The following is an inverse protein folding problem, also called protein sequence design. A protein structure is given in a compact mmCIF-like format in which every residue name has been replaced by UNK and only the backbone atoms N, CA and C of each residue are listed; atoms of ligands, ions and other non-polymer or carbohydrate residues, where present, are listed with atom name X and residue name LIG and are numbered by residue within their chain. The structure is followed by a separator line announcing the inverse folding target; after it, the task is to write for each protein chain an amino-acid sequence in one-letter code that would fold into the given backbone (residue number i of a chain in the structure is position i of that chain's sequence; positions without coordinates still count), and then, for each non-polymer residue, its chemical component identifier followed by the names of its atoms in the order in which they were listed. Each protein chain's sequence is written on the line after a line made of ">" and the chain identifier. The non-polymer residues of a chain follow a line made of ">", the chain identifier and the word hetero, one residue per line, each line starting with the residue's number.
data_IF_186758119934
#
_entry.id   IF_186758119934
#
_cell.length_a   1.000
_cell.length_b   1.000
_cell.length_c   1.000
_cell.angle_alpha   90.00
_cell.angle_beta   90.00
_cell.angle_gamma   90.00
#
_symmetry.space_group_name_H-M   'P 1'
#
loop_
_entity.id
_entity.type
_entity.pdbx_description
1 polymer ?
#
# COMPACT_ATOMS: atom_id res chain seq x y z
N UNK A 1 -15.30 -48.16 -34.04
CA UNK A 1 -15.24 -46.86 -34.46
C UNK A 1 -14.96 -46.61 -32.82
N UNK A 2 -14.00 -46.40 -31.43
CA UNK A 2 -14.08 -46.18 -30.53
C UNK A 2 -12.98 -45.06 -30.32
N UNK A 3 -13.20 -43.80 -30.46
CA UNK A 3 -13.00 -42.35 -30.24
C UNK A 3 -13.57 -42.06 -28.94
N UNK A 4 -13.23 -42.86 -27.69
CA UNK A 4 -13.37 -41.94 -26.61
C UNK A 4 -12.05 -41.39 -26.22
N UNK A 5 -11.34 -39.56 -26.21
CA UNK A 5 -10.78 -38.91 -26.38
C UNK A 5 -10.48 -39.10 -25.05
N UNK A 6 -9.78 -40.15 -24.15
CA UNK A 6 -9.39 -39.77 -22.72
C UNK A 6 -9.23 -38.17 -21.92
N UNK A 7 -9.61 -37.55 -21.22
CA UNK A 7 -9.69 -36.38 -21.18
C UNK A 7 -7.92 -36.08 -20.85
N UNK A 8 -6.98 -35.01 -20.65
CA UNK A 8 -5.62 -35.06 -20.45
C UNK A 8 -5.43 -34.33 -18.82
N UNK A 9 -6.31 -35.28 -18.08
CA UNK A 9 -6.06 -35.25 -16.17
C UNK A 9 -6.11 -36.61 -15.73
N UNK A 10 -7.13 -37.27 -16.83
CA UNK A 10 -7.47 -38.74 -15.77
C UNK A 10 -6.39 -39.66 -15.25
N UNK A 11 -4.90 -39.38 -15.18
CA UNK A 11 -3.89 -39.40 -14.45
C UNK A 11 -3.16 -38.65 -13.32
N UNK A 12 -3.61 -37.66 -12.78
CA UNK A 12 -3.11 -36.59 -12.56
C UNK A 12 -4.44 -36.12 -11.10
N UNK A 13 -5.30 -35.95 -11.75
CA UNK A 13 -6.02 -35.55 -11.01
C UNK A 13 -7.78 -36.31 -10.90
N UNK A 14 -8.61 -36.81 -10.13
CA UNK A 14 -9.85 -36.94 -10.05
C UNK A 14 -10.16 -36.53 -10.89
N UNK A 15 -11.45 -37.02 -11.97
CA UNK A 15 -12.01 -36.85 -12.97
C UNK A 15 -13.19 -35.48 -12.21
N UNK A 16 -14.05 -35.77 -11.28
CA UNK A 16 -14.38 -34.50 -10.55
C UNK A 16 -13.95 -33.12 -9.94
N UNK A 17 -12.69 -32.84 -9.78
CA UNK A 17 -11.69 -32.37 -9.63
C UNK A 17 -11.50 -31.25 -10.96
N UNK A 18 -11.57 -31.58 -12.10
CA UNK A 18 -11.03 -31.97 -13.33
C UNK A 18 -12.29 -30.90 -14.12
N UNK A 19 -13.15 -31.78 -14.00
CA UNK A 19 -14.68 -31.08 -14.33
C UNK A 19 -15.23 -29.49 -13.44
N UNK A 20 -14.64 -29.75 -12.04
CA UNK A 20 -14.93 -28.50 -11.34
C UNK A 20 -14.17 -27.99 -11.65
N UNK A 21 -12.57 -27.56 -11.52
CA UNK A 21 -12.04 -26.75 -12.55
C UNK A 21 -12.79 -25.99 -13.66
N UNK A 22 -12.81 -26.79 -14.95
CA UNK A 22 -13.16 -26.33 -16.12
C UNK A 22 -14.45 -25.75 -15.68
N UNK A 23 -15.47 -25.53 -14.60
CA UNK A 23 -16.76 -25.26 -14.62
C UNK A 23 -16.52 -23.48 -14.05
N UNK A 24 -15.55 -23.13 -13.70
CA UNK A 24 -15.38 -21.80 -13.46
C UNK A 24 -14.30 -21.20 -14.58
N UNK A 25 -14.53 -21.45 -15.42
CA UNK A 25 -13.68 -20.87 -16.61
C UNK A 25 -14.41 -20.52 -17.58
N UNK A 26 -14.71 -19.17 -17.64
CA UNK A 26 -15.43 -18.86 -19.20
C UNK A 26 -15.44 -19.81 -20.46
N UNK A 27 -16.32 -19.95 -21.23
CA UNK A 27 -16.65 -21.02 -22.19
C UNK A 27 -15.41 -20.69 -23.36
N UNK A 28 -15.06 -19.07 -23.54
CA UNK A 28 -13.76 -19.26 -24.19
C UNK A 28 -12.80 -19.39 -23.70
N UNK A 29 -12.23 -19.72 -22.85
CA UNK A 29 -11.29 -20.13 -21.97
C UNK A 29 -11.31 -21.57 -21.82
N UNK A 30 -12.41 -22.62 -21.83
CA UNK A 30 -12.64 -23.96 -21.79
C UNK A 30 -12.17 -24.65 -22.98
N UNK A 31 -12.23 -23.66 -24.37
CA UNK A 31 -12.11 -24.44 -25.26
C UNK A 31 -10.72 -24.12 -25.67
N UNK A 32 -9.75 -23.33 -25.25
CA UNK A 32 -8.45 -23.54 -25.44
C UNK A 32 -7.47 -23.88 -24.46
N UNK A 33 -8.05 -24.49 -23.08
CA UNK A 33 -7.48 -25.25 -22.63
C UNK A 33 -7.23 -26.74 -22.72
N UNK A 34 -8.98 -27.34 -23.15
CA UNK A 34 -9.15 -28.33 -23.70
C UNK A 34 -8.60 -28.77 -25.06
N UNK A 35 -8.02 -27.91 -25.75
CA UNK A 35 -6.92 -28.38 -27.02
C UNK A 35 -6.00 -29.11 -27.05
N UNK A 36 -5.73 -30.07 -27.00
CA UNK A 36 -4.32 -31.02 -27.05
C UNK A 36 -2.83 -30.86 -27.14
N UNK A 37 -2.75 -29.65 -28.23
CA UNK A 37 -1.71 -28.69 -27.95
C UNK A 37 -1.08 -28.02 -27.00
N UNK A 38 -2.25 -27.46 -25.94
CA UNK A 38 -2.09 -26.96 -24.67
C UNK A 38 -1.69 -27.82 -23.36
N UNK A 39 -0.98 -28.61 -23.61
CA UNK A 39 -0.83 -29.86 -22.51
C UNK A 39 0.00 -29.09 -21.56
N UNK A 40 -0.56 -27.86 -20.95
CA UNK A 40 0.00 -27.11 -19.99
C UNK A 40 -1.18 -25.83 -19.62
N UNK A 41 -1.55 -25.54 -18.17
CA UNK A 41 -2.43 -24.88 -18.02
C UNK A 41 -1.36 -23.34 -17.56
N UNK A 42 0.14 -24.09 -17.18
CA UNK A 42 0.81 -23.11 -16.76
C UNK A 42 1.81 -22.30 -18.33
N UNK A 43 1.46 -23.34 -19.59
CA UNK A 43 2.13 -22.61 -20.51
C UNK A 43 1.02 -21.75 -21.23
N UNK A 44 -0.13 -21.72 -20.90
CA UNK A 44 -1.34 -20.88 -21.29
C UNK A 44 -1.26 -19.87 -20.54
N UNK A 45 -0.88 -19.47 -19.14
CA UNK A 45 -1.38 -18.58 -18.45
C UNK A 45 0.42 -18.14 -18.89
N UNK A 46 1.44 -18.88 -18.93
CA UNK A 46 2.63 -18.42 -19.48
C UNK A 46 2.57 -17.68 -20.92
N UNK A 47 1.65 -18.06 -21.88
CA UNK A 47 1.33 -17.19 -22.85
C UNK A 47 -0.04 -15.85 -23.29
N UNK A 48 -0.29 -16.12 -22.15
CA UNK A 48 -1.20 -14.73 -22.48
C UNK A 48 -1.42 -13.60 -21.67
N UNK A 49 -0.75 -13.71 -20.24
CA UNK A 49 -1.25 -12.88 -19.10
C UNK A 49 -0.18 -12.59 -17.91
N UNK A 50 1.08 -12.52 -17.70
CA UNK A 50 1.51 -12.30 -16.79
C UNK A 50 2.08 -10.80 -16.80
N UNK A 51 1.71 -9.76 -17.55
CA UNK A 51 1.87 -8.51 -17.99
C UNK A 51 1.38 -7.47 -16.72
N UNK A 52 0.31 -7.46 -16.38
CA UNK A 52 -0.50 -7.27 -15.74
C UNK A 52 -1.52 -8.13 -14.07
N UNK A 53 -0.79 -9.39 -14.31
CA UNK A 53 -1.14 -10.31 -12.37
C UNK A 53 -0.72 -9.54 -11.10
N UNK A 54 -1.76 -9.36 -10.58
CA UNK A 54 -1.46 -8.66 -9.21
C UNK A 54 -1.58 -9.59 -7.66
N UNK A 55 0.00 -10.45 -7.73
CA UNK A 55 -0.36 -11.69 -6.83
C UNK A 55 -0.80 -11.07 -5.12
N UNK A 56 -2.11 -11.56 -4.51
CA UNK A 56 -2.58 -11.34 -2.77
C UNK A 56 -2.26 -12.62 -1.98
N UNK A 57 -1.77 -12.50 -0.79
CA UNK A 57 -1.31 -13.11 -0.41
C UNK A 57 -1.98 -12.69 1.21
N UNK A 58 -2.90 -12.34 1.29
CA UNK A 58 -4.00 -11.77 2.62
C UNK A 58 -4.78 -12.01 3.54
N UNK A 59 -4.21 -12.51 4.36
CA UNK A 59 -5.77 -13.33 5.43
C UNK A 59 -6.46 -12.16 5.59
N UNK A 60 -7.49 -12.50 4.69
CA UNK A 60 -8.99 -11.80 4.11
C UNK A 60 -9.65 -12.01 5.93
N UNK A 61 -9.75 -10.71 7.13
CA UNK A 61 -10.65 -10.75 8.42
C UNK A 61 -12.15 -11.56 7.72
N UNK A 62 -12.60 -11.78 6.64
CA UNK A 62 -14.13 -12.32 6.05
C UNK A 62 -12.94 -13.61 5.78
N UNK A 63 -13.44 -14.80 6.71
CA UNK A 63 -13.31 -16.11 6.21
C UNK A 63 -14.10 -16.56 4.89
N UNK A 64 -13.15 -16.12 3.88
CA UNK A 64 -13.92 -17.27 3.04
C UNK A 64 -12.28 -18.35 2.55
N UNK A 65 -13.37 -19.55 2.63
CA UNK A 65 -11.66 -20.75 2.38
C UNK A 65 -11.46 -21.31 1.11
N UNK A 66 -11.35 -20.59 0.23
CA UNK A 66 -11.00 -20.37 -0.94
C UNK A 66 -9.74 -19.53 -1.89
N UNK A 67 -9.61 -20.11 -2.55
CA UNK A 67 -8.49 -19.20 -3.68
C UNK A 67 -9.79 -18.59 -4.38
N UNK A 68 -9.38 -17.10 -5.34
CA UNK A 68 -10.12 -16.67 -6.28
C UNK A 68 -9.05 -16.14 -7.42
N UNK A 69 -9.85 -16.09 -8.39
CA UNK A 69 -9.18 -15.02 -9.60
C UNK A 69 -10.71 -13.95 -9.70
N UNK A 70 -10.09 -12.93 -10.00
CA UNK A 70 -10.73 -11.41 -10.46
C UNK A 70 -9.65 -10.84 -11.49
N UNK A 71 -10.31 -10.32 -12.32
CA UNK A 71 -9.64 -9.73 -13.27
C UNK A 71 -8.47 -9.45 -14.07
N UNK A 72 -7.75 -9.54 -12.88
CA UNK A 72 -6.30 -9.47 -12.94
C UNK A 72 -5.69 -9.53 -11.39
N UNK A 73 -6.46 -10.08 -10.60
CA UNK A 73 -5.79 -10.06 -9.34
C UNK A 73 -5.84 -11.99 -8.50
N UNK A 74 -4.91 -12.42 -8.54
CA UNK A 74 -4.62 -13.98 -8.36
C UNK A 74 -4.77 -13.93 -6.72
N UNK A 75 -5.75 -14.13 -6.04
CA UNK A 75 -5.93 -14.28 -4.90
C UNK A 75 -5.31 -15.96 -4.03
N UNK A 76 -4.02 -16.44 -3.89
CA UNK A 76 -4.03 -17.67 -3.50
C UNK A 76 -3.57 -17.82 -1.58
N UNK A 77 -4.39 -18.94 -1.41
CA UNK A 77 -3.74 -19.06 0.36
C UNK A 77 -2.15 -19.42 0.21
N UNK A 78 -1.70 -19.09 0.95
CA UNK A 78 -0.72 -19.65 1.69
C UNK A 78 -0.54 -21.42 1.03
N UNK A 79 -1.67 -22.17 1.87
CA UNK A 79 -1.39 -23.44 1.69
C UNK A 79 -1.88 -23.85 0.03
N UNK A 80 -2.27 -22.61 -0.53
CA UNK A 80 -2.91 -23.62 -2.05
C UNK A 80 -1.34 -22.98 -3.08
N UNK A 81 -0.31 -22.07 -2.81
CA UNK A 81 0.64 -22.21 -3.77
C UNK A 81 1.58 -23.12 -2.85
N UNK A 82 1.93 -23.95 -1.35
CA UNK A 82 2.14 -25.10 -0.91
C UNK A 82 1.60 -26.47 -1.89
N UNK A 83 0.84 -26.32 -2.17
CA UNK A 83 -0.16 -27.16 -3.34
C UNK A 83 0.48 -27.96 -4.28
N UNK A 84 1.46 -26.89 -4.71
CA UNK A 84 2.06 -27.31 -6.22
C UNK A 84 3.23 -28.23 -5.67
N UNK A 85 3.55 -28.59 -4.61
CA UNK A 85 4.00 -29.80 -4.20
C UNK A 85 5.97 -30.10 -4.56
N UNK A 86 6.99 -29.93 -3.60
CA UNK A 86 7.37 -30.46 -3.04
C UNK A 86 8.45 -30.38 -1.85
N UNK A 87 7.41 -31.61 -1.02
CA UNK A 87 7.03 -31.76 0.48
C UNK A 87 7.77 -30.43 1.20
N UNK A 88 7.13 -30.58 2.28
CA UNK A 88 6.88 -30.54 3.66
C UNK A 88 5.96 -29.43 4.79
N UNK A 89 5.81 -30.42 5.73
CA UNK A 89 3.99 -29.70 6.71
C UNK A 89 4.51 -28.52 7.49
N UNK A 90 3.29 -27.92 8.19
CA UNK A 90 3.47 -27.33 8.84
C UNK A 90 4.30 -25.44 8.71
N UNK A 91 3.41 -24.49 7.96
CA UNK A 91 4.51 -23.17 7.65
C UNK A 91 4.32 -22.33 8.69
N UNK A 92 5.21 -22.65 9.15
CA UNK A 92 5.72 -21.22 9.71
C UNK A 92 6.76 -20.73 8.58
N UNK A 93 6.55 -19.47 8.25
CA UNK A 93 7.21 -19.25 7.24
C UNK A 93 7.17 -19.73 5.22
N UNK A 94 6.91 -18.83 4.65
CA UNK A 94 6.81 -18.24 3.17
C UNK A 94 8.42 -18.86 2.81
N UNK A 95 8.45 -20.00 1.83
CA UNK A 95 9.69 -20.63 1.22
C UNK A 95 9.83 -19.17 -0.09
N UNK A 96 11.04 -18.77 0.17
CA UNK A 96 11.65 -17.75 -0.80
C UNK A 96 12.41 -18.54 -1.73
N UNK A 97 13.16 -19.41 -1.63
CA UNK A 97 13.38 -20.31 -2.38
C UNK A 97 12.58 -20.78 -3.98
N UNK A 98 11.38 -20.78 -3.40
CA UNK A 98 10.26 -21.61 -4.17
C UNK A 98 9.59 -20.42 -4.80
N UNK A 99 9.35 -19.28 -4.11
CA UNK A 99 9.03 -18.52 -5.16
C UNK A 99 10.09 -17.51 -6.31
N UNK A 100 11.49 -17.19 -5.68
CA UNK A 100 12.59 -17.18 -6.32
C UNK A 100 12.57 -17.86 -7.81
N UNK A 101 12.53 -19.71 -7.73
CA UNK A 101 12.36 -20.24 -8.90
C UNK A 101 11.46 -19.99 -10.01
N UNK A 102 9.96 -19.66 -9.42
CA UNK A 102 9.11 -18.88 -10.31
C UNK A 102 9.35 -17.95 -11.44
N UNK A 103 10.41 -17.77 -11.17
CA UNK A 103 11.37 -16.32 -11.96
C UNK A 103 9.85 -15.48 -12.51
N UNK A 104 8.94 -14.54 -11.91
CA UNK A 104 8.04 -13.61 -12.55
C UNK A 104 8.98 -12.50 -13.19
N UNK A 105 9.31 -12.17 -14.37
CA UNK A 105 10.04 -11.29 -14.99
C UNK A 105 8.60 -10.14 -15.30
N UNK A 106 7.51 -10.40 -14.97
CA UNK A 106 6.30 -9.40 -15.80
C UNK A 106 5.67 -9.17 -13.82
N UNK A 107 6.39 -9.60 -13.05
CA UNK A 107 5.51 -9.36 -11.55
C UNK A 107 5.53 -7.79 -11.55
N UNK A 108 4.71 -6.83 -11.57
CA UNK A 108 4.67 -5.47 -10.84
C UNK A 108 4.01 -5.53 -9.73
N UNK A 109 3.41 -5.96 -9.18
CA UNK A 109 2.10 -5.43 -8.18
C UNK A 109 2.50 -7.03 -7.07
N UNK A 110 2.90 -6.58 -5.79
CA UNK A 110 2.55 -7.60 -5.08
C UNK A 110 2.59 -7.18 -3.51
N UNK A 111 1.53 -7.89 -2.95
CA UNK A 111 0.58 -7.38 -1.49
C UNK A 111 1.21 -8.89 -0.97
N UNK A 112 2.26 -8.91 0.29
CA UNK A 112 2.50 -9.86 0.90
C UNK A 112 2.00 -10.06 2.28
N UNK A 113 1.79 -10.60 3.29
CA UNK A 113 1.48 -11.46 4.29
C UNK A 113 2.01 -11.45 4.79
N UNK A 114 2.60 -12.21 6.27
CA UNK A 114 2.84 -12.97 7.01
C UNK A 114 4.38 -13.77 6.78
N UNK A 115 5.29 -12.64 6.71
CA UNK A 115 6.42 -12.94 5.82
C UNK A 115 7.40 -12.65 7.30
N UNK A 116 8.41 -13.17 7.40
CA UNK A 116 9.76 -12.72 8.57
C UNK A 116 10.84 -11.66 7.32
N UNK A 117 11.30 -10.53 8.12
CA UNK A 117 12.10 -9.87 7.79
C UNK A 117 12.91 -10.22 6.80
N UNK A 118 13.82 -10.97 7.16
CA UNK A 118 15.15 -12.09 6.13
C UNK A 118 14.21 -12.91 5.34
N UNK A 119 13.12 -12.97 5.21
CA UNK A 119 12.66 -14.38 4.09
C UNK A 119 11.81 -12.86 3.00
N UNK A 120 11.64 -11.82 3.29
CA UNK A 120 11.22 -10.48 2.56
C UNK A 120 12.50 -9.93 1.64
N UNK A 121 13.67 -10.10 2.43
CA UNK A 121 14.94 -9.34 1.85
C UNK A 121 15.50 -10.29 0.64
N UNK A 122 15.22 -11.77 0.51
CA UNK A 122 15.74 -12.37 -0.12
C UNK A 122 14.87 -12.71 -1.04
N UNK A 123 14.23 -11.92 -1.48
CA UNK A 123 12.60 -12.30 -2.62
C UNK A 123 13.89 -11.52 -3.74
N UNK A 124 13.61 -11.83 -4.93
CA UNK A 124 14.01 -11.36 -6.19
C UNK A 124 12.59 -10.64 -6.91
N UNK A 125 12.52 -9.38 -6.44
CA UNK A 125 11.81 -8.65 -6.93
C UNK A 125 12.02 -7.90 -8.00
N UNK A 126 12.72 -7.49 -9.15
CA UNK A 126 13.43 -7.25 -9.85
C UNK A 126 12.44 -5.98 -10.60
N UNK A 127 11.00 -6.82 -10.73
CA UNK A 127 10.39 -5.39 -11.58
C UNK A 127 9.18 -4.74 -10.96
N UNK A 128 9.18 -4.77 -9.37
CA UNK A 128 8.12 -4.61 -8.82
C UNK A 128 8.17 -2.93 -8.54
N UNK A 129 6.87 -2.70 -9.22
CA UNK A 129 6.46 -1.09 -8.66
C UNK A 129 5.37 -1.21 -7.63
N UNK A 130 4.80 -2.04 -7.07
CA UNK A 130 3.97 -1.58 -6.35
C UNK A 130 3.89 -2.85 -5.16
N UNK A 131 4.71 -2.68 -3.72
CA UNK A 131 4.21 -3.36 -3.03
C UNK A 131 3.69 -2.97 -1.61
N UNK A 132 2.69 -3.79 -0.95
CA UNK A 132 2.38 -3.80 -0.08
C UNK A 132 2.39 -4.57 1.19
N UNK A 133 2.84 -4.66 2.21
CA UNK A 133 3.28 -5.58 3.20
C UNK A 133 2.10 -5.20 4.31
N UNK A 134 1.82 -6.45 5.14
CA UNK A 134 1.03 -6.47 6.08
C UNK A 134 1.59 -7.55 6.98
N UNK A 135 1.14 -7.50 8.26
CA UNK A 135 2.19 -8.70 9.30
C UNK A 135 3.28 -9.34 9.20
N UNK A 136 4.07 -8.61 8.60
CA UNK A 136 5.56 -8.69 8.82
C UNK A 136 5.50 -8.83 10.04
N UNK A 137 6.03 -10.28 10.84
CA UNK A 137 6.54 -10.78 11.84
C UNK A 137 8.21 -10.26 12.03
N UNK A 138 8.31 -9.69 13.41
CA UNK A 138 9.86 -9.42 13.59
C UNK A 138 10.03 -8.11 13.26
N UNK A 139 8.94 -7.03 12.27
CA UNK A 139 9.73 -5.86 11.91
C UNK A 139 8.60 -5.05 12.43
N UNK A 140 9.45 -4.48 13.98
CA UNK A 140 9.23 -3.45 14.98
C UNK A 140 10.14 -1.90 14.83
N UNK A 141 11.22 -1.93 13.30
CA UNK A 141 11.58 -1.00 12.99
C UNK A 141 12.27 -1.04 11.55
N UNK A 142 11.75 -0.28 10.97
CA UNK A 142 12.51 -0.08 9.37
C UNK A 142 13.66 0.72 9.40
N UNK A 143 14.66 0.11 9.33
CA UNK A 143 16.08 0.75 8.91
C UNK A 143 17.40 -0.21 7.89
N UNK A 144 18.38 -0.08 7.94
CA UNK A 144 19.47 -0.43 6.82
C UNK A 144 19.38 -1.52 6.15
N UNK A 145 18.50 -2.64 7.28
CA UNK A 145 18.70 -3.99 6.46
C UNK A 145 16.93 -4.16 5.79
N UNK A 146 16.18 -3.64 5.87
CA UNK A 146 15.11 -3.60 4.86
C UNK A 146 15.54 -3.36 3.53
N UNK A 147 15.74 -4.50 2.11
CA UNK A 147 16.22 -3.63 1.07
C UNK A 147 15.04 -3.44 0.36
N UNK A 148 14.47 -2.03 -0.22
CA UNK A 148 13.36 -2.03 -1.40
C UNK A 148 14.00 -2.47 -2.47
N UNK A 149 12.86 -2.99 -3.24
CA UNK A 149 12.82 -2.96 -4.57
C UNK A 149 13.17 -2.02 -5.53
N UNK A 150 14.35 -1.69 -6.36
CA UNK A 150 14.96 -0.36 -7.31
C UNK A 150 14.24 0.19 -7.76
N UNK A 151 12.78 -0.31 -8.15
CA UNK A 151 11.56 0.08 -9.42
C UNK A 151 10.69 0.27 -8.58
N UNK A 152 10.02 0.47 -7.68
CA UNK A 152 9.44 0.20 -6.57
C UNK A 152 9.04 2.03 -6.41
N UNK A 153 7.44 2.49 -7.06
CA UNK A 153 6.78 3.30 -6.95
C UNK A 153 5.67 3.52 -6.00
N UNK A 154 5.03 2.53 -5.91
CA UNK A 154 4.11 2.30 -4.51
C UNK A 154 4.92 1.54 -3.57
N UNK A 155 4.69 1.85 -2.48
CA UNK A 155 4.95 1.23 -1.34
C UNK A 155 3.80 1.00 0.04
N UNK A 156 2.95 0.56 0.36
CA UNK A 156 2.03 0.55 1.64
C UNK A 156 2.67 -0.65 2.93
N UNK A 157 2.69 0.13 3.93
CA UNK A 157 2.94 -0.85 4.93
C UNK A 157 1.76 -0.22 5.55
N UNK A 158 1.18 -1.93 5.82
CA UNK A 158 0.04 -1.54 6.91
C UNK A 158 -0.29 -3.09 7.98
N UNK A 159 -0.84 -2.17 9.14
CA UNK A 159 -0.89 -2.94 10.06
C UNK A 159 0.87 -3.74 10.49
N UNK A 160 1.58 -3.19 10.86
CA UNK A 160 2.81 -3.38 11.14
C UNK A 160 3.68 -2.93 12.45
N UNK A 161 4.19 -3.81 13.32
CA UNK A 161 4.43 -3.44 14.44
C UNK A 161 5.19 -1.90 14.64
N UNK A 162 5.38 -1.62 13.15
CA UNK A 162 7.05 -0.16 13.33
C UNK A 162 6.19 0.54 13.92
N UNK A 163 7.51 0.57 14.83
CA UNK A 163 7.72 2.23 15.61
C UNK A 163 8.30 3.33 15.11
N UNK A 164 9.47 3.18 14.19
CA UNK A 164 10.15 3.81 13.78
C UNK A 164 10.53 3.64 12.10
N UNK A 165 10.26 4.63 11.54
CA UNK A 165 10.66 4.20 9.74
C UNK A 165 12.25 5.24 9.74
N UNK A 166 13.52 4.61 9.26
CA UNK A 166 14.35 5.51 9.08
C UNK A 166 15.51 4.73 7.99
N UNK A 167 15.16 5.74 6.83
CA UNK A 167 15.97 4.99 5.46
C UNK A 167 16.90 6.37 5.45
N UNK A 168 18.24 5.72 4.89
CA UNK A 168 19.17 6.30 4.03
C UNK A 168 18.67 6.63 2.95
N UNK A 169 17.94 6.07 1.99
CA UNK A 169 17.58 6.60 1.29
C UNK A 169 16.16 5.70 0.65
N UNK A 170 15.52 6.11 0.07
CA UNK A 170 14.27 5.32 -1.01
C UNK A 170 14.42 5.13 -2.19
N UNK A 171 13.70 4.51 -2.64
CA UNK A 171 13.67 3.84 -4.22
C UNK A 171 13.36 5.05 -5.11
N UNK A 172 14.49 5.09 -5.98
CA UNK A 172 14.36 6.59 -6.67
C UNK A 172 13.38 6.79 -7.53
N UNK A 173 12.31 5.92 -7.85
CA UNK A 173 10.75 6.17 -8.67
C UNK A 173 9.84 6.09 -7.63
N UNK A 174 10.15 6.07 -6.37
CA UNK A 174 9.03 5.86 -5.07
C UNK A 174 8.15 7.21 -5.32
N UNK A 175 6.93 6.87 -5.62
CA UNK A 175 5.86 8.50 -5.72
C UNK A 175 5.03 7.86 -4.52
N UNK A 176 5.08 6.65 -4.00
CA UNK A 176 3.41 7.45 -2.86
C UNK A 176 4.16 6.10 -1.76
N UNK A 177 3.94 6.64 -0.75
CA UNK A 177 4.31 6.05 0.58
C UNK A 177 3.20 5.78 1.59
N UNK A 178 3.09 5.01 2.15
CA UNK A 178 1.85 4.81 2.91
C UNK A 178 1.99 3.96 4.29
N UNK A 179 1.82 4.19 5.32
CA UNK A 179 2.09 3.83 6.54
C UNK A 179 0.82 3.73 7.28
N UNK A 180 0.30 3.23 8.03
CA UNK A 180 -1.36 3.35 8.39
C UNK A 180 -1.08 1.83 9.11
N UNK A 181 -2.02 2.10 10.11
CA UNK A 181 -2.18 1.03 11.62
C UNK A 181 -0.68 0.75 11.90
N UNK A 182 -0.26 1.14 11.79
CA UNK A 182 1.14 0.85 12.88
C UNK A 182 1.81 2.03 13.94
N UNK A 183 2.33 1.96 14.58
CA UNK A 183 2.61 2.48 16.02
C UNK A 183 3.45 3.17 15.56
N UNK A 184 3.36 4.16 14.58
CA UNK A 184 4.49 4.96 14.15
C UNK A 184 4.94 6.08 15.00
N UNK A 185 6.34 6.40 15.52
CA UNK A 185 6.54 7.39 16.96
C UNK A 185 7.92 8.66 16.45
N UNK A 186 8.26 8.37 14.88
CA UNK A 186 8.93 8.44 13.85
C UNK A 186 9.33 7.99 12.45
N UNK A 187 9.62 9.47 11.60
CA UNK A 187 9.66 8.68 10.39
C UNK A 187 11.32 10.07 10.16
N UNK A 188 11.71 8.98 9.20
CA UNK A 188 13.31 9.90 8.85
C UNK A 188 13.64 9.42 7.87
N UNK A 189 14.34 10.09 6.79
CA UNK A 189 14.54 9.76 5.39
C UNK A 189 16.66 10.85 5.70
N UNK A 190 17.39 10.03 5.81
CA UNK A 190 18.61 10.83 6.08
C UNK A 190 19.26 11.62 5.33
N UNK A 191 19.32 10.92 3.33
CA UNK A 191 19.25 12.15 2.56
C UNK A 191 18.10 11.85 1.55
N UNK A 192 17.73 13.09 1.34
CA UNK A 192 16.82 12.82 -0.03
C UNK A 192 17.27 13.72 -0.89
N UNK A 193 17.69 12.90 -1.54
CA UNK A 193 19.18 13.29 -2.81
C UNK A 193 18.55 14.27 -4.24
N UNK A 194 18.91 15.21 -4.31
CA UNK A 194 18.66 16.31 -5.97
C UNK A 194 17.83 15.35 -6.82
N UNK A 195 18.18 14.35 -7.11
CA UNK A 195 17.57 13.54 -7.84
C UNK A 195 16.17 12.86 -7.29
N UNK A 196 16.03 12.55 -6.06
CA UNK A 196 14.93 12.15 -5.59
C UNK A 196 13.82 13.55 -5.71
N UNK A 197 13.03 13.15 -6.56
CA UNK A 197 12.09 13.92 -6.68
C UNK A 197 10.52 13.48 -6.82
N UNK A 198 10.57 12.46 -6.29
CA UNK A 198 9.39 11.30 -7.10
C UNK A 198 8.78 11.01 -6.10
N UNK A 199 8.82 11.09 -4.43
CA UNK A 199 7.78 10.94 -3.45
C UNK A 199 6.66 12.30 -3.47
N UNK A 200 5.72 12.15 -3.87
CA UNK A 200 4.63 12.96 -3.75
C UNK A 200 3.37 13.06 -2.97
N UNK A 201 3.86 11.62 -2.31
CA UNK A 201 2.14 10.97 -1.71
C UNK A 201 3.06 10.32 -0.42
N UNK A 202 2.45 11.18 0.94
CA UNK A 202 3.46 10.18 2.26
C UNK A 202 2.05 10.55 2.94
N UNK A 203 1.20 8.98 3.39
CA UNK A 203 0.05 8.94 4.21
C UNK A 203 1.00 8.20 5.15
N UNK A 204 0.17 9.14 6.38
CA UNK A 204 0.75 8.44 7.70
C UNK A 204 -0.31 8.17 9.01
N UNK A 205 -1.76 7.83 8.38
CA UNK A 205 -2.46 8.02 9.02
C UNK A 205 -2.83 6.78 10.42
N UNK A 206 -3.91 7.06 10.87
CA UNK A 206 -3.92 6.03 11.90
C UNK A 206 -2.44 5.24 12.46
N UNK A 207 -1.30 6.20 12.74
CA UNK A 207 0.10 6.05 13.19
C UNK A 207 -0.03 6.04 14.78
N UNK A 208 -0.99 6.35 15.18
CA UNK A 208 -0.95 6.62 17.25
C UNK A 208 0.29 7.89 17.28
N UNK A 209 0.67 8.84 16.17
CA UNK A 209 1.50 10.27 16.06
C UNK A 209 0.64 10.91 17.82
N UNK A 210 1.77 11.25 18.10
CA UNK A 210 1.10 12.22 19.11
C UNK A 210 1.95 13.51 19.64
N UNK A 211 2.87 13.88 18.51
CA UNK A 211 3.77 14.78 18.06
C UNK A 211 4.90 14.76 16.98
N UNK A 212 4.81 15.93 15.90
CA UNK A 212 5.63 15.59 14.97
C UNK A 212 7.16 16.44 14.59
N UNK A 213 7.26 16.43 15.90
CA UNK A 213 9.44 16.34 16.09
C UNK A 213 10.15 15.61 15.54
N UNK A 214 9.62 14.21 15.54
CA UNK A 214 10.54 13.15 14.36
C UNK A 214 9.93 12.95 13.35
N UNK A 215 8.98 13.88 12.72
CA UNK A 215 8.83 13.91 11.38
C UNK A 215 9.90 14.74 9.91
N UNK A 216 10.23 13.80 9.66
CA UNK A 216 11.37 14.58 8.46
C UNK A 216 10.66 14.44 7.17
N UNK A 217 10.21 15.39 6.82
CA UNK A 217 9.44 15.66 5.47
C UNK A 217 10.35 15.98 4.05
N UNK A 218 10.15 14.72 3.05
CA UNK A 218 10.58 14.89 1.83
C UNK A 218 10.29 16.33 1.56
N UNK A 219 11.00 17.45 0.76
CA UNK A 219 10.74 18.26 0.41
C UNK A 219 10.20 18.12 -1.27
N UNK A 220 9.89 17.51 -1.42
CA UNK A 220 9.19 17.22 -2.78
C UNK A 220 7.77 17.06 -2.62
N UNK A 221 7.09 16.92 -1.17
CA UNK A 221 5.76 16.11 -0.89
C UNK A 221 4.52 17.50 -1.43
N UNK A 222 3.61 16.72 -2.25
CA UNK A 222 2.40 17.00 -2.50
C UNK A 222 1.43 16.97 -1.84
N UNK A 223 1.28 15.77 -1.23
CA UNK A 223 -0.01 15.32 -0.23
C UNK A 223 1.17 14.93 1.11
N UNK A 224 0.05 15.13 2.17
CA UNK A 224 0.44 14.84 3.30
C UNK A 224 -0.54 14.75 4.31
N UNK A 225 -0.57 13.26 4.52
CA UNK A 225 -1.67 12.75 5.41
C UNK A 225 -1.54 12.42 7.27
N UNK A 226 -1.93 13.34 7.52
CA UNK A 226 -1.43 12.65 9.21
C UNK A 226 -2.59 12.47 9.79
N UNK A 227 -4.11 11.95 9.10
CA UNK A 227 -5.33 12.15 9.78
C UNK A 227 -5.43 10.92 10.68
N UNK A 228 -6.24 10.70 11.43
CA UNK A 228 -6.53 10.00 12.63
C UNK A 228 -4.86 9.48 13.46
N UNK A 229 -4.41 11.03 13.88
CA UNK A 229 -3.64 10.51 14.72
C UNK A 229 -4.07 10.96 16.63
N UNK A 230 -3.00 11.50 17.13
CA UNK A 230 -3.35 11.87 18.53
C UNK A 230 -2.31 12.89 18.61
N UNK A 231 -2.19 13.75 17.74
CA UNK A 231 -1.47 15.09 17.50
C UNK A 231 -2.80 16.06 18.82
N UNK A 232 -1.52 16.56 19.53
CA UNK A 232 -2.43 18.00 20.16
C UNK A 232 -1.78 19.14 19.80
N UNK A 233 -0.37 19.24 19.16
CA UNK A 233 -0.13 20.26 18.58
C UNK A 233 0.82 19.74 17.21
N UNK A 234 0.78 20.74 15.86
CA UNK A 234 1.97 20.32 14.98
C UNK A 234 3.15 21.40 15.04
N UNK A 235 3.71 22.20 16.34
CA UNK A 235 4.58 22.65 16.72
C UNK A 235 6.12 22.05 16.09
N UNK A 236 6.83 22.51 15.00
CA UNK A 236 8.07 21.96 14.46
C UNK A 236 7.71 21.29 13.31
N UNK A 237 6.55 21.21 13.03
CA UNK A 237 6.15 20.46 11.70
C UNK A 237 6.39 21.43 10.33
N UNK A 238 7.85 20.84 9.71
CA UNK A 238 8.17 22.48 8.36
C UNK A 238 7.71 21.40 7.36
N UNK A 239 6.22 21.85 6.94
CA UNK A 239 6.01 21.62 5.78
C UNK A 239 6.98 22.18 4.23
N UNK A 240 6.50 21.38 3.37
CA UNK A 240 6.91 21.45 1.97
C UNK A 240 6.54 22.46 1.28
N UNK A 241 7.36 23.56 0.74
CA UNK A 241 7.09 24.12 0.11
C UNK A 241 5.89 24.13 -1.25
N UNK A 242 6.47 22.63 -1.84
CA UNK A 242 5.18 22.15 -2.96
C UNK A 242 4.11 21.30 -2.21
N UNK A 243 3.63 21.92 -1.10
CA UNK A 243 2.55 20.84 -0.47
C UNK A 243 1.02 21.64 -1.20
N UNK A 244 0.24 20.94 -1.60
CA UNK A 244 -0.87 21.25 -2.25
C UNK A 244 -2.26 20.74 -1.43
N UNK A 245 -1.99 19.45 -0.69
CA UNK A 245 -3.34 18.85 0.20
C UNK A 245 -2.08 18.30 1.61
N UNK A 246 -3.34 18.83 2.82
CA UNK A 246 -2.81 19.08 4.27
C UNK A 246 -3.75 18.03 4.61
N UNK A 247 -4.31 16.97 5.19
CA UNK A 247 -4.50 16.21 6.44
C UNK A 247 -4.33 16.00 7.08
N UNK A 248 -4.89 16.59 8.72
CA UNK A 248 -4.74 16.61 9.83
C UNK A 248 -5.80 16.41 10.73
N UNK A 249 -7.02 15.61 9.75
CA UNK A 249 -8.42 15.51 10.10
C UNK A 249 -7.97 14.51 11.47
N UNK A 250 -9.26 14.23 12.36
CA UNK A 250 -9.47 13.09 13.64
C UNK A 250 -8.04 13.44 14.01
N UNK A 251 -7.51 14.12 14.98
CA UNK A 251 -6.69 14.99 15.70
C UNK A 251 -7.16 15.18 17.30
N UNK A 252 -6.26 16.16 18.08
CA UNK A 252 -6.64 16.46 19.25
C UNK A 252 -6.11 17.97 19.34
N UNK A 253 -6.02 18.45 17.98
CA UNK A 253 -5.68 20.05 17.80
C UNK A 253 -6.13 21.00 18.72
N UNK A 254 -5.65 21.76 19.16
CA UNK A 254 -5.78 22.74 20.00
C UNK A 254 -5.76 24.00 19.03
N UNK A 255 -4.43 23.78 18.71
CA UNK A 255 -4.22 25.30 17.69
C UNK A 255 -3.42 24.94 16.18
N UNK A 256 -3.15 25.29 15.14
CA UNK A 256 -2.19 25.10 14.49
C UNK A 256 -1.50 26.48 13.93
N UNK A 257 -1.65 27.74 14.67
CA UNK A 257 -1.08 28.77 14.58
C UNK A 257 0.84 28.63 14.13
N UNK A 258 1.29 27.36 14.77
CA UNK A 258 2.79 27.48 14.79
C UNK A 258 3.03 26.67 13.28
N UNK A 259 2.34 26.36 12.76
CA UNK A 259 2.38 25.62 11.14
C UNK A 259 2.74 27.06 10.01
N UNK A 260 3.94 26.97 9.49
CA UNK A 260 4.35 28.00 8.09
C UNK A 260 3.23 27.41 6.83
N UNK A 261 1.94 27.46 6.38
CA UNK A 261 1.09 27.24 5.26
C UNK A 261 1.76 27.69 4.11
N UNK A 262 2.57 26.68 3.66
CA UNK A 262 2.53 27.03 2.03
C UNK A 262 2.11 27.77 1.25
N UNK A 263 2.18 28.74 0.26
CA UNK A 263 1.42 29.51 -0.75
C UNK A 263 0.77 28.40 -1.89
N UNK A 264 1.23 26.88 -1.78
CA UNK A 264 0.78 26.21 -2.79
C UNK A 264 -0.28 25.29 -2.33
N UNK A 265 -0.62 25.35 -0.91
CA UNK A 265 -2.00 24.78 -0.85
C UNK A 265 -3.44 25.05 -0.86
N UNK A 266 -3.57 23.82 -1.03
CA UNK A 266 -4.71 24.13 -2.46
C UNK A 266 -6.36 23.65 -1.08
N UNK A 267 -5.87 22.28 -0.39
CA UNK A 267 -6.91 21.41 0.09
C UNK A 267 -5.80 21.17 1.79
N UNK A 268 -6.82 21.93 2.45
CA UNK A 268 -6.73 21.99 4.31
C UNK A 268 -7.84 21.12 5.02
N UNK A 269 -7.39 20.06 5.40
CA UNK A 269 -8.79 19.25 6.48
C UNK A 269 -7.85 19.47 8.16
N UNK A 270 -8.91 19.92 8.48
CA UNK A 270 -8.48 19.90 10.11
C UNK A 270 -9.83 19.49 10.36
N UNK A 271 -10.88 18.97 10.53
CA UNK A 271 -12.27 18.39 10.61
C UNK A 271 -11.72 17.26 11.94
N UNK A 272 -12.93 17.07 12.50
CA UNK A 272 -12.52 16.17 13.82
C UNK A 272 -11.61 16.80 14.58
N UNK A 273 -11.50 17.98 14.94
CA UNK A 273 -10.28 18.22 16.07
C UNK A 273 -10.60 19.27 17.53
N UNK A 274 -9.59 19.85 18.44
CA UNK A 274 -9.91 20.58 19.25
C UNK A 274 -10.30 22.08 19.24
N UNK A 275 -9.83 22.99 17.86
CA UNK A 275 -9.73 24.51 17.68
C UNK A 275 -10.58 25.37 18.00
N UNK A 276 -9.95 25.85 18.95
CA UNK A 276 -11.19 27.24 19.46
C UNK A 276 -10.82 28.28 19.10
N UNK A 277 -9.46 28.93 17.90
CA UNK A 277 -9.65 29.58 17.27
C UNK A 277 -8.97 29.29 15.95
N UNK A 278 -8.88 30.38 14.78
CA UNK A 278 -8.36 30.04 13.86
C UNK A 278 -7.83 31.45 13.38
N UNK A 279 -6.60 31.87 13.88
CA UNK A 279 -6.11 33.24 13.24
C UNK A 279 -5.46 33.54 12.36
N UNK A 280 -5.01 32.28 11.73
CA UNK A 280 -4.12 32.34 10.05
C UNK A 280 -4.31 32.83 9.30
N UNK A 281 -3.49 33.25 8.50
CA UNK A 281 -3.90 34.13 7.29
C UNK A 281 -3.89 32.90 5.64
N UNK A 282 -4.54 32.27 5.57
CA UNK A 282 -4.75 30.94 4.31
C UNK A 282 -4.14 31.85 3.38
N UNK A 283 -3.34 31.16 2.46
CA UNK A 283 -3.17 31.30 1.07
C UNK A 283 -4.36 31.60 0.02
N UNK A 284 -3.83 32.16 -0.91
CA UNK A 284 -5.36 32.89 -2.17
C UNK A 284 -5.54 31.55 -2.74
N UNK A 285 -4.91 30.32 -2.87
CA UNK A 285 -5.38 29.44 -4.07
C UNK A 285 -6.19 27.99 -3.33
N UNK A 286 -6.42 28.63 -1.53
CA UNK A 286 -7.20 27.44 -1.01
C UNK A 286 -8.29 27.53 -1.85
N UNK A 287 -8.55 26.10 -1.87
CA UNK A 287 -10.20 26.27 -3.07
C UNK A 287 -10.71 25.08 -1.74
N UNK A 288 -10.26 24.02 -0.72
CA UNK A 288 -10.93 23.35 0.26
C UNK A 288 -10.37 23.73 1.97
N UNK A 289 -11.11 24.12 2.47
CA UNK A 289 -11.18 23.79 3.95
C UNK A 289 -12.18 23.59 4.88
N UNK A 290 -11.72 21.84 5.24
CA UNK A 290 -12.29 21.76 6.22
C UNK A 290 -12.60 22.28 7.80
N UNK A 291 -13.05 22.59 8.65
CA UNK A 291 -13.20 23.00 10.26
C UNK A 291 -13.82 21.88 10.67
N UNK A 292 -14.90 21.46 9.92
CA UNK A 292 -16.01 20.94 10.76
C UNK A 292 -15.96 19.95 11.93
N UNK A 293 -16.58 19.78 13.09
CA UNK A 293 -16.42 19.00 14.56
C UNK A 293 -15.29 19.76 14.93
N UNK A 294 -15.44 20.94 15.15
CA UNK A 294 -14.07 21.99 15.85
C UNK A 294 -14.90 22.32 17.64
N UNK A 295 -14.30 23.17 17.94
CA UNK A 295 -14.84 24.06 18.89
C UNK A 295 -14.66 25.39 18.67
N UNK A 296 -14.72 25.99 17.67
CA UNK A 296 -14.51 27.06 16.81
C UNK A 296 -15.16 28.38 17.55
N UNK A 297 -15.03 29.43 18.26
CA UNK A 297 -15.90 30.85 18.57
C UNK A 297 -16.06 31.33 17.94
N UNK A 298 -14.57 31.90 17.08
CA UNK A 298 -14.49 33.03 16.33
C UNK A 298 -13.54 32.26 15.19
N UNK A 299 -13.55 33.19 13.68
CA UNK A 299 -12.61 33.38 12.92
C UNK A 299 -12.12 35.03 13.03
N UNK A 300 -10.77 35.23 12.76
CA UNK A 300 -10.18 36.11 12.86
C UNK A 300 -9.31 36.31 11.82
N UNK A 301 -9.12 37.85 11.07
CA UNK A 301 -7.96 37.83 10.19
C UNK A 301 -8.53 36.76 8.75
N UNK A 302 -9.42 36.00 9.02
CA UNK A 302 -9.79 34.70 8.14
C UNK A 302 -10.37 35.55 6.54
N UNK A 303 -9.44 35.49 5.54
CA UNK A 303 -9.54 35.29 4.52
C UNK A 303 -9.92 34.09 3.34
N UNK A 304 -10.80 33.84 2.57
CA UNK A 304 -10.95 32.99 1.47
C UNK A 304 -10.99 33.26 0.72
N UNK A 305 -10.00 32.84 -0.79
CA UNK A 305 -10.49 33.25 -1.74
C UNK A 305 -12.04 32.66 -2.65
N UNK A 306 -12.23 33.60 -3.31
CA UNK A 306 -13.84 33.22 -4.14
C UNK A 306 -13.54 32.39 -5.24
N UNK A 307 -14.50 32.01 -5.39
CA UNK A 307 -15.79 31.09 -5.69
C UNK A 307 -15.78 30.15 -4.96
N UNK A 308 -16.69 30.05 -3.44
CA UNK A 308 -16.92 28.92 -3.38
C UNK A 308 -17.91 27.50 -3.35
N UNK A 309 -17.37 26.71 -3.13
CA UNK A 309 -18.67 25.43 -3.31
C UNK A 309 -18.04 24.85 -1.77
N UNK A 310 -18.87 24.14 -0.68
CA UNK A 310 -18.94 23.94 0.50
C UNK A 310 -18.05 24.51 1.42
N UNK A 311 -18.31 25.11 2.09
CA UNK A 311 -18.56 25.44 3.96
C UNK A 311 -20.06 24.75 3.89
N UNK A 312 -20.78 23.93 4.55
CA UNK A 312 -21.35 23.18 5.54
C UNK A 312 -21.25 23.44 6.66
N UNK A 313 -22.52 24.42 7.24
CA UNK A 313 -22.36 24.19 9.08
C UNK A 313 -21.94 23.50 9.88
#
# INVERSE_FOLDING_TARGET
>A
MDTHEIPLFGGILPLEIVEKIVSYLPLSTVADVMNPENASLALVARRRYYSSIILNFDESPYEYDYSRIYNEVLIMKASDFEALKLELAEIRDFSVEAFNELNLPNLKSLLLGSISLENFNELRLHNLKYLRLKNVSGMTEIYKHFKFPSLLENLELCNLKITSFEQRSLPLKLQKLSINYCPLKKFRVDVFPDSFKDLTDLNLRFTNLVSVEELDLPPTLNTLNLSYNKLVSVDGLSLPLALTSLDLSSNKLVSVEGLDIPPTLIIFNLRDNNLELLSKRLPDNIQLLNLEHNQLKKLVNFHLPMPYSFLQD
#
